data_IF_067758302931
#
_entry.id   IF_067758302931
#
_cell.length_a   1.000
_cell.length_b   1.000
_cell.length_c   1.000
_cell.angle_alpha   90.00
_cell.angle_beta   90.00
_cell.angle_gamma   90.00
#
_symmetry.space_group_name_H-M   'P 1'
#
loop_
_entity.id
_entity.type
_entity.pdbx_description
1 polymer ?
#
# COMPACT_ATOMS: atom_id res chain seq x y z
N UNK A 1 -14.56 -1.01 9.68
CA UNK A 1 -13.44 0.13 8.90
C UNK A 1 -12.19 -0.70 8.29
N UNK A 2 -11.97 -0.57 7.36
CA UNK A 2 -10.59 -1.07 6.64
C UNK A 2 -8.88 -1.78 6.96
N UNK A 3 -8.45 -2.20 7.53
CA UNK A 3 -7.41 -2.60 8.02
C UNK A 3 -6.42 -1.53 7.39
N UNK A 4 -5.48 -1.18 8.35
CA UNK A 4 -4.47 0.39 8.15
C UNK A 4 -3.37 -0.78 7.47
N UNK A 5 -2.78 -0.15 6.20
CA UNK A 5 -1.42 -0.80 5.13
C UNK A 5 -0.55 -0.35 5.95
N UNK A 6 1.02 -1.23 6.06
CA UNK A 6 2.07 -0.79 6.48
C UNK A 6 3.09 -1.25 5.56
N UNK A 7 4.29 -1.35 5.69
CA UNK A 7 5.35 -1.80 4.88
C UNK A 7 5.12 -3.39 4.90
N UNK A 8 5.49 -4.26 3.86
CA UNK A 8 5.04 -5.26 3.54
C UNK A 8 3.38 -6.04 3.44
N UNK A 9 2.77 -4.93 3.18
CA UNK A 9 1.32 -5.12 2.83
C UNK A 9 1.54 -5.53 1.66
N UNK A 10 0.75 -6.69 1.51
CA UNK A 10 0.55 -6.99 -0.07
C UNK A 10 -0.62 -6.80 -0.96
N UNK A 11 -0.46 -6.67 -1.82
CA UNK A 11 -1.15 -6.00 -3.39
C UNK A 11 -1.84 -7.34 -3.90
N UNK A 12 -3.12 -6.92 -4.46
CA UNK A 12 -4.07 -7.83 -5.17
C UNK A 12 -3.41 -8.61 -6.52
N UNK A 13 -2.50 -7.43 -7.17
CA UNK A 13 -1.66 -7.74 -8.30
C UNK A 13 -2.87 -7.16 -9.82
N UNK A 14 -2.28 -6.89 -10.40
CA UNK A 14 -3.16 -6.06 -11.42
C UNK A 14 -2.48 -6.29 -12.89
N UNK A 15 -3.17 -6.39 -14.02
CA UNK A 15 -2.83 -6.88 -15.05
C UNK A 15 -2.32 -7.88 -15.54
N UNK A 16 -2.27 -9.35 -14.70
CA UNK A 16 -1.63 -10.28 -15.01
C UNK A 16 -0.34 -10.21 -13.69
N UNK A 17 0.00 -8.79 -13.36
CA UNK A 17 1.13 -9.26 -12.31
C UNK A 17 0.96 -9.47 -10.78
N UNK A 18 1.87 -10.36 -10.87
CA UNK A 18 1.77 -10.88 -9.35
C UNK A 18 1.53 -10.09 -8.36
N UNK A 19 0.90 -10.29 -7.56
CA UNK A 19 1.26 -9.66 -6.27
C UNK A 19 2.23 -8.64 -6.03
N UNK A 20 2.19 -7.69 -5.22
CA UNK A 20 3.63 -7.47 -4.62
C UNK A 20 3.53 -6.71 -3.09
N UNK A 21 3.96 -5.52 -2.96
CA UNK A 21 4.42 -5.09 -1.22
C UNK A 21 4.63 -3.77 -1.23
N UNK A 22 4.08 -3.09 -0.41
CA UNK A 22 3.93 -1.71 -0.08
C UNK A 22 5.82 -1.76 0.06
N UNK A 23 6.78 -1.02 -0.20
CA UNK A 23 8.22 -0.95 0.19
C UNK A 23 8.35 0.17 1.15
N UNK A 24 7.87 1.29 0.98
CA UNK A 24 8.22 1.91 2.06
C UNK A 24 6.88 2.84 2.88
N UNK A 25 7.13 3.26 3.99
CA UNK A 25 6.01 3.94 4.97
C UNK A 25 6.69 4.91 5.77
N UNK A 26 5.98 5.29 6.74
CA UNK A 26 6.49 6.60 7.77
C UNK A 26 8.22 5.84 8.41
N UNK A 27 8.52 6.83 9.04
CA UNK A 27 9.87 6.73 9.79
C UNK A 27 9.78 6.87 11.21
N UNK A 28 8.89 7.39 11.37
CA UNK A 28 8.39 7.84 12.89
C UNK A 28 6.80 7.49 13.40
N UNK A 29 6.30 7.13 12.36
CA UNK A 29 4.55 6.14 12.96
C UNK A 29 4.72 4.97 12.33
N UNK A 30 4.62 3.81 13.44
CA UNK A 30 4.69 2.79 13.29
C UNK A 30 3.00 2.05 14.10
N UNK A 31 2.72 0.91 13.40
CA UNK A 31 1.64 0.09 13.19
C UNK A 31 2.62 -0.72 13.84
N UNK A 32 2.06 -1.48 14.92
CA UNK A 32 2.25 -2.93 15.10
C UNK A 32 4.23 -3.19 14.40
N UNK A 33 5.05 -1.90 15.14
CA UNK A 33 6.45 -1.94 15.05
C UNK A 33 6.75 -1.66 13.61
N UNK A 34 5.81 -1.53 12.65
CA UNK A 34 6.39 -1.68 11.47
C UNK A 34 5.77 -0.45 10.83
N UNK A 35 6.86 0.48 9.96
CA UNK A 35 6.49 2.24 9.36
C UNK A 35 5.01 1.81 8.89
N UNK A 36 3.70 2.81 8.66
CA UNK A 36 2.76 3.22 8.51
C UNK A 36 2.98 3.62 6.91
N UNK A 37 2.01 2.77 6.17
CA UNK A 37 1.21 3.13 4.86
C UNK A 37 0.64 4.58 4.64
N UNK A 38 0.78 5.34 3.79
CA UNK A 38 0.25 6.51 3.03
C UNK A 38 0.44 6.37 2.04
N UNK A 39 -0.64 7.63 1.51
CA UNK A 39 -0.53 8.27 -0.14
C UNK A 39 0.85 8.09 -0.44
N UNK A 40 0.98 7.70 -0.96
CA UNK A 40 2.79 8.72 -2.02
C UNK A 40 3.50 7.40 -1.64
N UNK A 41 3.45 5.99 -0.82
CA UNK A 41 4.25 4.98 -0.39
C UNK A 41 4.15 4.48 -1.95
N UNK A 42 5.21 3.90 -1.77
CA UNK A 42 5.73 2.88 -3.11
C UNK A 42 5.87 1.36 -2.72
N UNK A 43 5.57 0.85 -4.02
CA UNK A 43 5.31 -0.50 -4.08
C UNK A 43 6.90 -1.30 -4.86
N UNK A 44 7.04 -2.67 -4.48
CA UNK A 44 8.12 -2.85 -5.56
C UNK A 44 7.74 -3.03 -6.56
N UNK A 45 8.20 -2.86 -7.42
CA UNK A 45 8.19 -3.09 -8.78
C UNK A 45 7.48 -4.34 -9.74
N UNK A 46 6.60 -4.85 -9.95
CA UNK A 46 6.35 -5.91 -10.51
C UNK A 46 6.40 -5.94 -12.04
N UNK A 47 6.13 -7.38 -12.42
CA UNK A 47 5.89 -7.51 -14.13
C UNK A 47 5.34 -8.76 -13.99
N UNK A 48 4.51 -8.20 -14.89
CA UNK A 48 3.49 -9.21 -15.66
C UNK A 48 4.75 -10.57 -16.02
N UNK A 49 4.02 -12.25 -16.18
CA UNK A 49 4.63 -13.32 -16.44
C UNK A 49 5.34 -12.87 -18.23
N UNK A 50 6.62 -13.13 -18.78
CA UNK A 50 6.47 -13.08 -19.72
C UNK A 50 6.75 -12.03 -20.62
N UNK A 51 6.40 -11.03 -19.98
CA UNK A 51 6.51 -9.09 -20.39
C UNK A 51 7.65 -8.41 -19.57
N UNK A 52 8.11 -7.39 -21.16
CA UNK A 52 9.51 -7.28 -20.59
C UNK A 52 8.66 -5.43 -19.50
N UNK A 53 7.47 -5.06 -19.81
CA UNK A 53 6.69 -3.96 -18.84
C UNK A 53 6.92 -4.36 -17.33
N UNK A 54 7.59 -3.58 -16.56
CA UNK A 54 7.69 -3.51 -15.15
C UNK A 54 6.43 -2.76 -14.64
N UNK A 55 5.50 -2.69 -13.83
CA UNK A 55 4.52 -2.02 -13.07
C UNK A 55 5.12 -1.57 -11.82
N UNK A 56 5.03 -0.25 -11.84
CA UNK A 56 5.21 0.58 -10.28
C UNK A 56 4.46 1.73 -9.93
N UNK A 57 4.61 1.98 -8.92
CA UNK A 57 3.76 2.50 -8.49
C UNK A 57 3.85 3.22 -6.99
N UNK A 58 2.61 4.06 -6.68
CA UNK A 58 2.71 4.32 -5.31
C UNK A 58 1.24 4.61 -5.21
N UNK A 59 0.47 4.19 -3.84
CA UNK A 59 -0.48 4.22 -3.35
C UNK A 59 -1.29 5.98 -3.67
N UNK A 60 -2.23 5.96 -3.96
CA UNK A 60 -2.71 7.13 -4.98
C UNK A 60 -4.02 7.45 -4.07
N UNK A 61 -4.38 7.27 -3.40
CA UNK A 61 -5.85 7.64 -1.99
C UNK A 61 -5.28 6.79 -0.68
N UNK A 62 -5.96 7.53 0.09
CA UNK A 62 -6.29 7.25 1.80
C UNK A 62 -7.72 8.05 1.98
N UNK A 63 -7.25 7.71 3.58
CA UNK A 63 -8.25 7.63 4.48
C UNK A 63 -8.52 9.26 4.95
N UNK A 64 -9.81 9.83 4.73
CA UNK A 64 -10.32 11.60 5.01
C UNK A 64 -10.01 11.58 5.77
N UNK A 65 -9.89 11.12 6.84
CA UNK A 65 -9.86 10.80 8.29
C UNK A 65 -8.66 10.99 8.96
N UNK A 66 -7.90 10.07 8.85
CA UNK A 66 -6.31 9.74 9.48
C UNK A 66 -5.59 9.88 8.81
N UNK A 67 -4.46 10.58 9.44
CA UNK A 67 -3.27 10.99 8.59
C UNK A 67 -2.06 10.66 9.06
N UNK A 68 -1.08 10.44 8.45
CA UNK A 68 0.63 10.20 9.31
C UNK A 68 1.37 10.88 8.38
N UNK A 69 1.60 12.14 9.28
CA UNK A 69 2.51 13.32 8.69
C UNK A 69 2.11 14.52 7.99
N UNK A 70 1.10 14.52 8.19
CA UNK A 70 -0.14 15.44 7.27
C UNK A 70 -0.40 14.68 5.56
N UNK A 71 -0.28 13.40 5.52
CA UNK A 71 -0.84 12.29 4.29
C UNK A 71 -1.58 11.36 4.95
N UNK A 72 -2.69 11.23 3.92
CA UNK A 72 -3.62 10.00 4.25
C UNK A 72 -2.91 9.17 4.32
N UNK A 73 -3.28 8.07 5.24
CA UNK A 73 -3.37 7.28 6.00
C UNK A 73 -3.14 5.92 4.64
N UNK A 74 -2.63 4.99 4.40
CA UNK A 74 -3.38 3.75 3.38
C UNK A 74 -4.24 2.95 4.21
N UNK A 75 -4.62 2.08 3.65
CA UNK A 75 -5.54 1.55 3.98
C UNK A 75 -6.01 -0.09 3.04
N UNK A 76 -6.26 -0.52 3.50
CA UNK A 76 -6.89 -1.97 2.29
C UNK A 76 -7.72 -1.54 1.54
N UNK A 77 -7.47 -2.29 0.44
CA UNK A 77 -9.08 -1.40 -1.01
C UNK A 77 -8.51 -0.20 -1.68
N UNK A 78 -7.02 0.11 -0.47
CA UNK A 78 -7.28 1.83 -1.28
C UNK A 78 -5.74 1.35 -2.82
N UNK A 79 -6.78 2.43 -3.64
CA UNK A 79 -5.85 1.82 -4.76
C UNK A 79 -4.00 2.44 -5.39
N UNK A 80 -3.63 1.34 -5.69
CA UNK A 80 -2.13 1.94 -6.47
C UNK A 80 -2.36 2.56 -8.29
N UNK A 81 -1.27 3.71 -8.36
CA UNK A 81 -1.48 4.49 -9.17
C UNK A 81 -1.09 3.90 -10.68
N UNK A 82 -0.58 2.19 -10.36
CA UNK A 82 -0.67 0.97 -11.53
C UNK A 82 -1.63 0.47 -11.64
N UNK A 83 -3.04 0.35 -10.79
CA UNK A 83 -4.16 -0.17 -11.17
C UNK A 83 -4.41 -1.14 -10.08
N UNK A 84 -3.22 -1.50 -9.21
CA UNK A 84 -3.61 -2.57 -8.24
C UNK A 84 -4.09 -1.99 -7.05
N UNK A 85 -4.13 -2.58 -6.18
CA UNK A 85 -4.87 -2.42 -5.30
C UNK A 85 -4.29 -3.05 -3.64
N UNK A 86 -4.32 -2.52 -2.46
CA UNK A 86 -4.16 -2.72 -1.06
C UNK A 86 -4.93 -4.04 -0.91
N UNK A 87 -4.27 -4.92 -0.37
CA UNK A 87 -5.17 -6.03 -0.47
C UNK A 87 -4.98 -7.04 1.60
N UNK A 88 -3.41 -6.34 1.58
CA UNK A 88 -3.58 -6.68 3.04
C UNK A 88 -3.15 -5.71 3.99
N UNK A 89 -3.20 -5.74 5.31
CA UNK A 89 -2.66 -4.70 6.22
C UNK A 89 -2.27 -5.74 7.72
N UNK A 90 -2.23 -4.65 8.66
CA UNK A 90 -2.35 -4.75 9.76
C UNK A 90 -3.12 -5.40 10.90
N UNK A 91 -3.20 -6.66 10.96
CA UNK A 91 -3.70 -7.47 11.71
C UNK A 91 -4.68 -6.73 12.63
N UNK A 92 -4.41 -6.07 13.51
CA UNK A 92 -5.25 -5.42 14.64
C UNK A 92 -5.39 -4.18 14.76
N UNK A 93 -4.81 -3.22 13.48
CA UNK A 93 -5.63 -2.08 13.26
C UNK A 93 -6.29 -1.44 12.31
N UNK A 94 -7.10 -0.89 12.79
CA UNK A 94 -7.94 -0.59 11.64
C UNK A 94 -8.18 1.63 11.72
N UNK A 95 -8.79 2.16 10.23
CA UNK A 95 -9.06 3.05 10.13
C UNK A 95 -9.68 3.62 9.41
N UNK A 96 -11.12 4.12 9.62
CA UNK A 96 -11.69 5.29 8.51
C UNK A 96 -10.91 5.23 6.82
#
# INVERSE_FOLDING_TARGET
MPKVAIIGSLTQGACSSPPTVIRNGSKNVFIEGVGAGYVGSGIIPHKRSGSKRVHNGSVASGSPNVFVNGIPLARIGDPISCGDKIAKGASTVNAN
#
